data_IF_643572103689
#
_entry.id   IF_643572103689
#
_cell.length_a   1.000
_cell.length_b   1.000
_cell.length_c   1.000
_cell.angle_alpha   90.00
_cell.angle_beta   90.00
_cell.angle_gamma   90.00
#
_symmetry.space_group_name_H-M   'P 1'
#
loop_
_entity.id
_entity.type
_entity.pdbx_description
1 polymer ?
#
# COMPACT_ATOMS: atom_id res chain seq x y z
N UNK A 1 -2.84 -30.28 -7.58
CA UNK A 1 -3.69 -29.40 -7.90
C UNK A 1 -2.94 -28.11 -7.38
N UNK A 2 -2.12 -27.84 -8.91
CA UNK A 2 -1.53 -26.19 -8.64
C UNK A 2 -2.09 -25.59 -8.32
N UNK A 3 -2.50 -25.04 -6.73
CA UNK A 3 -2.95 -23.66 -6.46
C UNK A 3 -2.65 -22.53 -6.81
N UNK A 4 -3.44 -21.74 -7.95
CA UNK A 4 -3.19 -20.96 -9.09
C UNK A 4 -3.16 -19.77 -7.85
N UNK A 5 -1.46 -19.18 -8.31
CA UNK A 5 -1.18 -18.11 -7.61
C UNK A 5 -1.99 -16.63 -8.49
N UNK A 6 -2.65 -15.90 -7.58
CA UNK A 6 -3.79 -14.65 -7.89
C UNK A 6 -2.62 -13.73 -8.54
N UNK A 7 -2.52 -13.34 -9.84
CA UNK A 7 -1.93 -12.72 -10.57
C UNK A 7 -0.76 -10.91 -9.95
N UNK A 8 -1.75 -10.69 -8.75
CA UNK A 8 -1.47 -9.34 -8.21
C UNK A 8 -0.84 -9.86 -7.13
N UNK A 9 -0.69 -11.58 -6.32
CA UNK A 9 -0.26 -11.54 -5.47
C UNK A 9 1.51 -12.20 -5.92
N UNK A 10 1.92 -12.26 -7.50
CA UNK A 10 3.64 -12.64 -8.00
C UNK A 10 4.61 -11.49 -7.67
N UNK A 11 5.07 -11.89 -7.23
CA UNK A 11 6.63 -10.86 -7.46
C UNK A 11 7.09 -10.73 -8.92
N UNK A 12 6.64 -9.90 -9.40
CA UNK A 12 7.54 -9.60 -10.94
C UNK A 12 8.74 -8.61 -10.81
N UNK A 13 9.42 -8.29 -9.95
CA UNK A 13 10.48 -7.77 -10.02
C UNK A 13 10.77 -6.55 -9.27
N UNK A 14 11.67 -6.41 -9.91
CA UNK A 14 12.23 -4.65 -9.90
C UNK A 14 11.88 -3.99 -11.55
N UNK A 15 11.58 -2.36 -11.74
CA UNK A 15 11.78 -1.86 -12.82
C UNK A 15 13.10 -1.57 -13.52
N UNK A 16 13.46 -2.50 -14.49
CA UNK A 16 15.23 -2.05 -14.98
C UNK A 16 14.82 -1.10 -15.74
N UNK A 17 13.88 -0.69 -16.92
CA UNK A 17 13.52 0.03 -17.78
C UNK A 17 13.69 1.77 -17.56
N UNK A 18 13.82 2.02 -16.40
CA UNK A 18 13.91 3.73 -15.87
C UNK A 18 14.84 4.36 -16.05
N UNK A 19 14.55 5.53 -16.99
CA UNK A 19 15.75 6.38 -17.17
C UNK A 19 16.27 6.95 -16.25
N UNK A 20 17.52 7.16 -16.04
CA UNK A 20 18.44 7.55 -15.64
C UNK A 20 18.34 8.76 -14.15
N UNK A 21 17.50 9.90 -14.73
CA UNK A 21 17.08 10.91 -13.80
C UNK A 21 15.92 10.87 -13.21
N UNK A 22 15.04 9.47 -13.58
CA UNK A 22 13.75 8.85 -12.93
C UNK A 22 14.12 7.99 -12.06
N UNK A 23 15.33 7.18 -12.02
CA UNK A 23 15.54 6.01 -10.76
C UNK A 23 16.02 6.61 -9.70
N UNK A 24 15.00 6.14 -8.79
CA UNK A 24 15.41 6.22 -7.32
C UNK A 24 16.89 5.54 -7.04
N UNK A 25 16.94 5.94 -5.46
CA UNK A 25 17.90 5.25 -5.18
C UNK A 25 17.57 4.07 -4.75
N UNK A 26 16.42 2.93 -4.79
CA UNK A 26 16.07 1.86 -4.14
C UNK A 26 15.31 1.30 -5.39
N UNK A 27 15.22 -0.03 -5.82
CA UNK A 27 14.75 -0.17 -7.11
C UNK A 27 13.58 -0.88 -6.77
N UNK A 28 12.60 -0.57 -7.46
CA UNK A 28 11.18 -0.34 -6.97
C UNK A 28 10.36 -1.16 -8.33
N UNK A 29 9.00 -1.97 -7.79
CA UNK A 29 8.35 -2.29 -9.33
C UNK A 29 7.30 -1.07 -9.43
N UNK A 30 7.02 -1.10 -10.73
CA UNK A 30 5.78 -0.51 -10.96
C UNK A 30 4.66 -0.83 -10.57
N UNK A 31 3.93 -0.75 -10.14
CA UNK A 31 2.31 -1.11 -10.00
C UNK A 31 1.23 -0.05 -9.76
N UNK A 32 0.27 -0.17 -9.81
CA UNK A 32 -0.98 0.46 -10.04
C UNK A 32 -1.86 -0.09 -9.29
N UNK A 33 -2.55 0.54 -8.13
CA UNK A 33 -3.88 0.38 -7.35
C UNK A 33 -4.64 0.89 -7.68
N UNK A 34 -5.94 0.40 -7.61
CA UNK A 34 -7.26 1.23 -7.72
C UNK A 34 -8.08 0.92 -6.33
N UNK A 35 -8.43 1.78 -6.17
CA UNK A 35 -9.85 1.61 -4.92
C UNK A 35 -10.01 0.15 -4.80
N UNK A 36 -10.52 -0.79 -5.69
CA UNK A 36 -10.86 -2.20 -5.27
C UNK A 36 -9.76 -3.03 -5.08
N UNK A 37 -8.37 -3.00 -5.65
CA UNK A 37 -7.23 -3.82 -5.63
C UNK A 37 -6.47 -3.54 -4.44
N UNK A 38 -7.08 -1.75 -3.58
CA UNK A 38 -6.53 -2.07 -2.29
C UNK A 38 -7.20 -2.52 -1.33
N UNK A 39 -6.87 -3.13 -0.22
CA UNK A 39 -7.51 -3.88 0.94
C UNK A 39 -6.65 -3.24 2.26
N UNK A 40 -7.56 -3.56 3.25
CA UNK A 40 -7.07 -3.53 5.05
C UNK A 40 -6.32 -4.93 4.95
N UNK A 41 -6.35 -6.02 4.42
CA UNK A 41 -5.99 -7.46 4.06
C UNK A 41 -4.54 -7.41 3.51
N UNK A 42 -3.75 -7.56 4.27
CA UNK A 42 -2.29 -7.48 3.16
C UNK A 42 -1.89 -9.27 3.37
N UNK A 43 -1.44 -9.75 2.27
CA UNK A 43 -0.53 -11.17 2.33
C UNK A 43 1.15 -10.76 2.15
N UNK A 44 1.35 -11.13 3.28
CA UNK A 44 2.83 -11.03 3.36
C UNK A 44 3.80 -12.70 3.29
N UNK A 45 4.21 -12.47 1.83
CA UNK A 45 5.55 -14.07 1.86
C UNK A 45 6.84 -13.79 2.41
N UNK A 46 7.20 -14.83 1.88
CA UNK A 46 8.58 -14.81 2.20
C UNK A 46 9.03 -14.84 3.39
N UNK A 47 8.23 -15.20 4.55
CA UNK A 47 8.62 -15.06 5.98
C UNK A 47 9.19 -16.70 6.40
N UNK A 48 10.16 -16.63 6.96
CA UNK A 48 11.24 -17.64 7.52
C UNK A 48 10.08 -18.21 8.27
N UNK A 49 10.43 -19.90 7.79
CA UNK A 49 9.58 -20.64 9.19
C UNK A 49 10.44 -21.04 10.04
N UNK A 50 10.84 -19.86 10.93
CA UNK A 50 11.71 -19.85 12.21
C UNK A 50 10.57 -19.22 12.94
N UNK A 51 9.38 -19.81 13.21
CA UNK A 51 8.40 -19.54 14.30
C UNK A 51 8.85 -17.87 14.68
N UNK A 52 9.35 -17.22 13.56
CA UNK A 52 9.09 -15.49 13.61
C UNK A 52 7.45 -14.90 13.47
N UNK A 53 6.58 -15.85 13.39
CA UNK A 53 5.60 -15.18 13.00
C UNK A 53 4.83 -13.53 14.32
N UNK A 54 5.36 -14.10 15.43
CA UNK A 54 5.09 -12.80 16.58
C UNK A 54 5.90 -11.32 16.49
N UNK A 55 7.04 -11.46 15.86
CA UNK A 55 7.91 -10.54 15.84
C UNK A 55 7.55 -10.02 14.42
N UNK A 56 7.31 -10.40 13.49
CA UNK A 56 6.37 -10.10 11.99
C UNK A 56 4.93 -9.26 12.82
N UNK A 57 4.39 -9.68 13.39
CA UNK A 57 3.16 -8.74 14.18
C UNK A 57 3.48 -7.81 14.69
N UNK A 58 4.31 -7.52 15.58
CA UNK A 58 5.22 -6.19 16.08
C UNK A 58 5.54 -5.71 14.91
N UNK A 59 6.09 -5.86 14.26
CA UNK A 59 6.59 -4.92 13.40
C UNK A 59 5.52 -4.48 12.38
N UNK A 60 4.25 -5.35 12.42
CA UNK A 60 3.02 -4.70 11.53
C UNK A 60 2.03 -3.87 12.70
N UNK A 61 2.51 -3.92 13.90
CA UNK A 61 1.31 -3.49 15.28
C UNK A 61 2.09 -1.74 15.24
N UNK A 62 3.16 -1.70 14.68
CA UNK A 62 3.63 -0.33 14.25
C UNK A 62 3.15 0.44 13.66
N UNK A 63 2.55 0.12 12.53
CA UNK A 63 1.67 0.83 11.41
C UNK A 63 0.68 0.99 12.27
N UNK A 64 -0.63 0.47 12.91
CA UNK A 64 -1.73 0.25 12.97
C UNK A 64 -2.47 -0.71 13.93
N UNK A 65 -3.55 -0.43 14.12
CA UNK A 65 -4.22 -1.55 14.76
C UNK A 65 -4.28 -3.19 14.06
N UNK A 66 -4.35 -4.09 14.26
CA UNK A 66 -4.20 -5.05 13.88
C UNK A 66 -4.89 -6.20 14.22
N UNK A 67 -6.22 -6.58 13.51
CA UNK A 67 -7.39 -7.53 13.38
C UNK A 67 -7.49 -8.44 14.21
N UNK A 68 -7.09 -9.19 12.63
CA UNK A 68 -6.67 -10.45 12.86
C UNK A 68 -5.59 -11.13 11.76
N UNK A 69 -4.82 -12.15 12.36
CA UNK A 69 -3.83 -12.53 11.34
C UNK A 69 -4.06 -14.26 11.11
N UNK A 70 -3.42 -14.70 10.12
CA UNK A 70 -3.44 -16.53 10.23
C UNK A 70 -2.33 -16.61 9.04
N UNK A 71 -1.72 -17.81 9.02
CA UNK A 71 -0.27 -18.34 7.92
C UNK A 71 -1.77 -18.78 7.61
N UNK A 72 -1.18 -18.98 6.05
CA UNK A 72 -1.74 -19.86 5.08
C UNK A 72 -0.92 -20.74 4.90
N UNK A 73 -1.11 -22.19 5.41
CA UNK A 73 -0.09 -23.56 5.06
C UNK A 73 -0.37 -23.66 3.65
N UNK A 74 -1.21 -23.63 2.72
CA UNK A 74 -1.80 -24.21 1.65
C UNK A 74 -1.17 -23.35 0.65
N UNK A 75 -0.79 -21.91 0.89
CA UNK A 75 -0.57 -21.09 -0.41
C UNK A 75 1.52 -21.73 -0.30
N UNK A 76 1.79 -21.61 -1.84
CA UNK A 76 2.73 -22.01 -2.90
C UNK A 76 3.85 -20.87 -2.37
N UNK A 77 4.38 -21.41 -1.31
CA UNK A 77 5.80 -20.88 -0.79
C UNK A 77 6.95 -21.42 -1.28
N UNK A 78 7.93 -20.69 -0.84
CA UNK A 78 9.72 -21.03 -1.64
C UNK A 78 9.89 -21.86 -0.16
N UNK A 79 10.83 -22.93 -0.20
CA UNK A 79 11.15 -23.64 0.70
C UNK A 79 11.88 -23.03 1.82
N UNK A 80 11.16 -23.61 3.03
CA UNK A 80 11.59 -22.96 4.32
C UNK A 80 10.99 -21.59 4.42
N UNK A 81 9.90 -21.03 3.36
CA UNK A 81 9.01 -19.84 3.71
C UNK A 81 7.78 -20.27 4.40
N UNK A 82 7.07 -19.02 4.68
CA UNK A 82 5.45 -18.97 5.02
C UNK A 82 4.63 -18.05 4.62
N UNK A 83 3.55 -17.76 3.97
CA UNK A 83 2.81 -16.89 3.72
C UNK A 83 2.05 -16.41 4.92
N UNK A 84 2.04 -15.08 5.56
CA UNK A 84 0.78 -14.92 6.78
C UNK A 84 -0.07 -13.89 5.91
N UNK A 85 -1.47 -13.95 6.26
CA UNK A 85 -2.00 -12.59 5.86
C UNK A 85 -2.36 -12.16 7.16
N UNK A 86 -2.50 -10.74 7.23
CA UNK A 86 -2.45 -9.30 8.25
C UNK A 86 -3.71 -8.62 8.19
N UNK A 87 -4.67 -8.54 8.89
CA UNK A 87 -5.92 -7.45 8.36
C UNK A 87 -5.36 -6.32 9.82
N UNK A 88 -5.66 -4.92 9.37
CA UNK A 88 -5.49 -3.66 9.58
C UNK A 88 -7.18 -3.28 9.53
N UNK A 89 -6.89 -2.71 11.02
CA UNK A 89 -8.90 -1.99 10.95
C UNK A 89 -8.79 -0.97 10.29
N UNK A 90 -8.22 0.19 9.60
CA UNK A 90 -7.95 0.80 8.58
C UNK A 90 -7.22 0.80 7.49
N UNK A 91 -8.29 0.90 6.41
CA UNK A 91 -7.27 0.69 5.00
C UNK A 91 -5.88 1.98 5.19
N UNK A 92 -5.74 2.87 5.68
CA UNK A 92 -4.64 3.36 5.74
C UNK A 92 -3.78 2.90 6.06
N UNK A 93 -3.82 2.42 7.20
CA UNK A 93 -2.67 1.85 7.89
C UNK A 93 -2.02 0.63 7.11
N UNK A 94 -3.00 -0.04 6.70
CA UNK A 94 -2.50 -0.97 5.13
C UNK A 94 -1.50 -0.73 4.33
N UNK A 95 -2.08 0.18 4.08
CA UNK A 95 -1.12 1.24 2.92
C UNK A 95 -0.27 1.21 3.28
N UNK A 96 0.31 2.42 4.87
CA UNK A 96 1.21 2.55 5.25
C UNK A 96 2.36 1.22 5.68
N UNK A 97 1.52 0.57 6.08
CA UNK A 97 2.56 -0.90 6.76
C UNK A 97 2.88 -1.30 5.05
N UNK A 98 2.30 -1.95 4.11
CA UNK A 98 2.50 -2.15 2.72
C UNK A 98 3.60 -1.42 2.17
N UNK A 99 3.90 -0.50 2.31
CA UNK A 99 5.04 0.72 1.88
C UNK A 99 5.93 0.25 2.13
N UNK A 100 6.08 0.26 3.80
CA UNK A 100 7.50 0.44 4.53
C UNK A 100 8.08 -1.26 4.70
N UNK A 101 6.70 -2.25 4.46
CA UNK A 101 7.03 -3.52 4.83
C UNK A 101 7.33 -4.28 3.79
N UNK A 102 7.10 -3.90 2.62
CA UNK A 102 7.43 -4.52 1.53
C UNK A 102 9.01 -4.12 0.87
N UNK A 103 9.52 -5.85 0.68
CA UNK A 103 11.10 -4.99 0.27
C UNK A 103 12.25 -5.23 1.81
N UNK A 104 10.96 -5.18 2.68
CA UNK A 104 12.35 -5.20 4.42
C UNK A 104 12.89 -6.20 4.00
N UNK A 105 13.82 -6.15 4.64
CA UNK A 105 14.70 -7.42 5.40
C UNK A 105 14.78 -8.23 6.58
N UNK A 106 14.08 -8.98 6.58
CA UNK A 106 13.49 -9.70 7.87
C UNK A 106 14.21 -11.18 7.74
N UNK A 107 14.89 -11.65 9.16
CA UNK A 107 15.72 -13.08 8.80
C UNK A 107 16.47 -12.89 7.53
N UNK A 108 17.06 -12.22 6.89
CA UNK A 108 17.91 -12.60 5.86
C UNK A 108 17.01 -12.69 4.56
N UNK A 109 15.59 -12.76 4.90
CA UNK A 109 14.76 -12.78 3.61
C UNK A 109 13.89 -11.43 2.87
N UNK A 110 13.94 -10.97 2.22
CA UNK A 110 12.89 -9.90 1.49
C UNK A 110 11.41 -10.22 1.64
N UNK A 111 10.58 -9.48 2.37
CA UNK A 111 9.24 -9.58 2.52
C UNK A 111 8.50 -9.05 1.19
N UNK A 112 8.20 -10.06 0.45
CA UNK A 112 7.14 -9.66 -0.61
C UNK A 112 6.11 -9.10 0.35
N UNK A 113 5.21 -8.27 -0.09
CA UNK A 113 3.51 -7.86 0.41
C UNK A 113 2.80 -7.69 -0.62
N UNK A 114 1.25 -8.22 -0.64
CA UNK A 114 0.40 -7.90 -1.54
C UNK A 114 -0.64 -7.62 -0.73
N UNK A 115 -1.57 -7.03 -1.49
CA UNK A 115 -3.25 -6.84 -1.14
C UNK A 115 -3.64 -7.84 -1.18
N UNK A 116 -4.70 -8.00 -0.64
CA UNK A 116 -5.28 -9.37 -1.06
C UNK A 116 -6.61 -8.65 -0.33
N UNK A 117 -7.32 -8.35 -1.63
CA UNK A 117 -9.26 -8.27 -1.43
C UNK A 117 -10.17 -9.13 -1.61
N UNK A 118 -9.34 -10.27 -1.71
CA UNK A 118 -10.00 -12.14 -1.71
C UNK A 118 -10.86 -11.74 -0.27
N UNK A 119 -9.73 -11.37 0.34
CA UNK A 119 -10.46 -11.98 2.24
C UNK A 119 -11.58 -10.70 2.09
N UNK A 120 -11.72 -10.08 1.53
CA UNK A 120 -12.59 -8.34 2.13
C UNK A 120 -14.25 -9.25 1.67
N UNK A 121 -14.79 -8.76 2.69
CA UNK A 121 -16.60 -9.07 2.98
C UNK A 121 -16.91 -7.82 1.84
N UNK A 122 -18.40 -8.52 1.47
CA UNK A 122 -19.07 -7.50 0.51
C UNK A 122 -19.21 -5.77 1.59
N UNK A 123 -19.70 -6.04 2.63
CA UNK A 123 -19.87 -4.84 3.79
C UNK A 123 -18.58 -3.83 3.57
N UNK A 124 -17.56 -4.94 4.04
CA UNK A 124 -16.27 -4.28 4.06
C UNK A 124 -15.77 -3.60 2.84
N UNK A 125 -16.00 -4.06 1.62
CA UNK A 125 -15.75 -3.24 0.57
C UNK A 125 -16.59 -2.22 0.19
N UNK A 126 -17.97 -1.95 0.79
CA UNK A 126 -18.86 -1.04 0.68
C UNK A 126 -18.96 0.23 1.27
N UNK A 127 -17.96 -0.33 2.28
CA UNK A 127 -17.55 0.85 3.58
C UNK A 127 -16.34 1.72 2.85
N UNK A 128 -15.34 1.01 2.43
CA UNK A 128 -14.25 1.22 1.58
C UNK A 128 -14.85 2.25 0.52
N UNK A 129 -15.57 2.05 -0.03
CA UNK A 129 -16.25 2.84 -1.33
C UNK A 129 -17.05 4.06 -0.93
N UNK A 130 -17.49 3.72 0.13
CA UNK A 130 -18.28 4.92 1.04
C UNK A 130 -16.91 5.97 1.71
N UNK A 131 -15.80 5.71 2.50
CA UNK A 131 -15.34 6.07 2.99
C UNK A 131 -14.07 6.81 1.69
N UNK A 132 -14.13 6.42 0.86
CA UNK A 132 -13.23 6.84 -0.69
C UNK A 132 -14.28 7.91 -1.02
N UNK A 133 -15.25 8.31 -1.42
CA UNK A 133 -15.96 8.87 -1.98
C UNK A 133 -16.08 10.30 -0.80
N UNK A 134 -16.03 9.95 0.31
CA UNK A 134 -16.40 11.01 1.25
C UNK A 134 -14.61 11.81 1.36
N UNK A 135 -13.55 11.13 1.28
CA UNK A 135 -12.32 11.56 0.93
C UNK A 135 -11.93 12.43 -0.23
N UNK A 136 -12.76 12.02 -1.41
CA UNK A 136 -12.86 12.52 -2.98
C UNK A 136 -13.48 13.69 -2.17
N UNK A 137 -14.53 13.34 -2.19
CA UNK A 137 -15.58 14.76 -1.75
C UNK A 137 -15.04 15.76 -0.97
N UNK A 138 -14.64 16.07 -0.17
CA UNK A 138 -13.55 16.77 1.19
C UNK A 138 -12.24 17.12 0.47
N UNK A 139 -11.54 16.50 -0.63
CA UNK A 139 -10.76 16.93 -1.08
C UNK A 139 -11.04 18.00 -2.38
N UNK A 140 -12.05 17.64 -2.74
CA UNK A 140 -12.36 18.69 -4.08
C UNK A 140 -12.93 19.47 -3.40
N UNK A 141 -13.73 19.73 -2.17
CA UNK A 141 -14.41 21.40 -1.58
C UNK A 141 -12.84 21.90 -0.92
N UNK A 142 -11.79 21.15 -0.66
CA UNK A 142 -10.76 21.98 0.14
C UNK A 142 -10.52 22.89 -1.02
N UNK A 143 -9.90 21.51 -2.23
CA UNK A 143 -9.05 22.41 -3.88
C UNK A 143 -10.43 23.81 -4.20
N UNK A 144 -11.79 23.42 -4.14
CA UNK A 144 -12.40 24.27 -4.64
C UNK A 144 -11.96 25.45 -4.07
N UNK A 145 -12.18 26.09 -2.52
CA UNK A 145 -11.89 26.75 -1.46
C UNK A 145 -10.22 26.98 -1.66
N UNK A 146 -9.73 26.39 -1.72
CA UNK A 146 -8.40 26.92 -1.97
C UNK A 146 -8.18 27.23 -3.41
N UNK A 147 -8.49 27.68 -4.13
CA UNK A 147 -8.63 28.20 -5.63
C UNK A 147 -9.65 29.08 -5.90
N UNK A 148 -10.49 28.88 -5.84
CA UNK A 148 -11.82 29.55 -6.20
C UNK A 148 -12.65 30.50 -4.89
N UNK A 149 -12.24 31.05 -3.54
CA UNK A 149 -12.67 31.36 -2.49
C UNK A 149 -13.56 31.92 -2.75
N UNK A 150 -14.63 32.50 -1.45
CA UNK A 150 -15.88 32.80 -1.52
C UNK A 150 -15.85 34.05 -1.85
N UNK A 151 -16.02 34.56 -3.54
CA UNK A 151 -15.95 35.60 -3.84
C UNK A 151 -14.78 35.64 -5.44
N UNK A 152 -15.10 36.82 -6.26
CA UNK A 152 -14.55 36.54 -7.60
C UNK A 152 -12.75 36.94 -7.79
N UNK A 153 -12.49 36.77 -6.59
CA UNK A 153 -10.92 36.83 -6.21
C UNK A 153 -10.28 35.50 -6.61
N UNK A 154 -9.97 34.68 -8.16
CA UNK A 154 -9.01 33.74 -8.20
C UNK A 154 -7.96 34.21 -7.26
N UNK A 155 -7.62 33.26 -6.34
CA UNK A 155 -6.61 32.97 -5.43
C UNK A 155 -5.08 32.34 -6.11
N UNK A 156 -4.60 32.84 -7.23
CA UNK A 156 -3.33 32.78 -7.71
C UNK A 156 -2.51 32.26 -6.77
N UNK A 157 -2.29 30.42 -7.03
CA UNK A 157 -1.38 30.21 -5.90
C UNK A 157 0.00 30.73 -5.54
N UNK A 158 0.74 31.99 -5.16
CA UNK A 158 1.81 32.44 -4.75
C UNK A 158 2.85 31.53 -4.64
N UNK A 159 2.71 30.31 -5.19
CA UNK A 159 3.87 29.77 -5.24
C UNK A 159 4.56 29.16 -6.66
N UNK A 160 3.70 29.57 -7.62
CA UNK A 160 4.10 30.01 -8.78
C UNK A 160 4.93 31.53 -8.60
N UNK A 161 4.47 31.87 -8.76
CA UNK A 161 4.83 33.65 -8.95
C UNK A 161 6.25 33.81 -7.87
N UNK A 162 6.14 33.54 -7.05
CA UNK A 162 7.57 33.14 -6.04
C UNK A 162 8.75 32.17 -6.53
N UNK A 163 8.67 31.46 -7.38
CA UNK A 163 9.32 30.71 -8.17
C UNK A 163 9.60 31.60 -9.49
N UNK A 164 9.20 32.11 -10.02
CA UNK A 164 9.01 32.91 -11.40
C UNK A 164 9.83 34.41 -10.95
N UNK A 165 9.99 34.93 -9.24
CA UNK A 165 10.94 35.93 -8.90
C UNK A 165 11.92 35.34 -8.83
N UNK A 166 12.22 34.29 -8.20
CA UNK A 166 14.04 33.64 -7.99
C UNK A 166 14.66 33.48 -9.19
N UNK A 167 13.63 33.48 -10.63
CA UNK A 167 15.18 33.03 -11.88
C UNK A 167 14.89 34.06 -12.89
N UNK A 168 14.85 35.84 -11.94
CA UNK A 168 15.63 36.97 -12.28
C UNK A 168 16.79 37.67 -11.77
#
# INVERSE_FOLDING_TARGET
MESQILPHHRFFGFCKTRPLYRRGKRETAVKVFTVSSESKYLLIQKVPSLNVGKELLNRCANFGVVEKTWILSDYPCDPFTEAHVVCYKNIVDARRAKRFIDNLSFYGNLLHVSYAPEYESVDETEQKLILRNKEVETRSKLFRLAFYGKGNDVRTTTYCENEAKRKK
#
